data_IF_571684064416
#
_entry.id   IF_571684064416
#
_cell.length_a   1.000
_cell.length_b   1.000
_cell.length_c   1.000
_cell.angle_alpha   90.00
_cell.angle_beta   90.00
_cell.angle_gamma   90.00
#
_symmetry.space_group_name_H-M   'P 1'
#
loop_
_entity.id
_entity.type
_entity.pdbx_description
1 polymer ?
#
# COMPACT_ATOMS: atom_id res chain seq x y z
N UNK A 1 -18.47 1.35 -21.97
CA UNK A 1 -18.79 0.95 -20.51
C UNK A 1 -19.56 1.85 -20.15
N UNK A 2 -20.84 0.97 -19.62
CA UNK A 2 -21.83 2.04 -19.00
C UNK A 2 -21.74 2.42 -17.53
N UNK A 3 -21.51 3.74 -17.29
CA UNK A 3 -21.57 4.22 -16.05
C UNK A 3 -22.00 4.24 -14.77
N UNK A 4 -23.63 3.81 -15.22
CA UNK A 4 -24.72 3.62 -14.27
C UNK A 4 -24.31 1.72 -13.46
N UNK A 5 -24.28 1.02 -14.65
CA UNK A 5 -23.91 -0.34 -14.31
C UNK A 5 -22.88 -0.13 -13.37
N UNK A 6 -21.48 0.12 -13.90
CA UNK A 6 -20.06 0.17 -13.08
C UNK A 6 -20.30 1.02 -11.55
N UNK A 7 -21.23 1.80 -11.51
CA UNK A 7 -21.47 2.14 -10.04
C UNK A 7 -22.18 1.45 -9.88
N UNK A 8 -23.22 0.71 -9.86
CA UNK A 8 -23.84 0.07 -8.83
C UNK A 8 -23.22 -1.37 -9.15
N UNK A 9 -22.40 -2.10 -9.55
CA UNK A 9 -21.77 -3.23 -9.52
C UNK A 9 -20.73 -3.08 -8.64
N UNK A 10 -19.85 -2.35 -8.79
CA UNK A 10 -18.93 -1.59 -7.18
C UNK A 10 -20.10 -1.30 -6.07
N UNK A 11 -20.90 -1.16 -5.82
CA UNK A 11 -21.33 -0.48 -4.43
C UNK A 11 -22.11 -1.82 -3.89
N UNK A 12 -23.24 -2.55 -5.18
CA UNK A 12 -24.14 -3.67 -4.30
C UNK A 12 -23.81 -4.96 -4.88
N UNK A 13 -22.57 -5.08 -5.75
CA UNK A 13 -22.53 -6.50 -6.03
C UNK A 13 -21.38 -7.08 -5.26
N UNK A 14 -21.33 -8.64 -4.72
CA UNK A 14 -20.60 -9.07 -4.58
C UNK A 14 -19.79 -10.56 -5.29
N UNK A 15 -19.06 -10.63 -5.29
CA UNK A 15 -17.61 -11.65 -5.84
C UNK A 15 -16.51 -11.19 -5.30
N UNK A 16 -15.81 -12.47 -5.22
CA UNK A 16 -14.26 -12.84 -4.35
C UNK A 16 -13.84 -12.17 -5.03
N UNK A 17 -13.39 -11.57 -6.57
CA UNK A 17 -12.55 -10.50 -6.78
C UNK A 17 -12.39 -9.06 -6.49
N UNK A 18 -13.86 -8.84 -6.56
CA UNK A 18 -14.60 -7.35 -6.03
C UNK A 18 -14.18 -7.53 -4.95
N UNK A 19 -14.70 -8.25 -3.63
CA UNK A 19 -14.16 -7.98 -2.17
C UNK A 19 -13.22 -8.29 -2.03
N UNK A 20 -12.00 -8.60 -2.87
CA UNK A 20 -10.48 -8.67 -2.41
C UNK A 20 -9.73 -7.37 -2.59
N UNK A 21 -10.31 -7.04 -3.54
CA UNK A 21 -10.28 -5.55 -4.45
C UNK A 21 -10.53 -4.26 -2.79
N UNK A 22 -11.54 -4.45 -2.13
CA UNK A 22 -12.58 -3.86 -1.34
C UNK A 22 -11.48 -4.21 -0.51
N UNK A 23 -11.23 -5.05 0.36
CA UNK A 23 -10.09 -4.88 1.08
C UNK A 23 -8.71 -4.24 0.90
N UNK A 24 -8.11 -4.22 -0.20
CA UNK A 24 -7.12 -3.67 -0.44
C UNK A 24 -7.36 -2.52 -0.66
N UNK A 25 -8.45 -1.41 -0.74
CA UNK A 25 -8.82 -0.22 -0.70
C UNK A 25 -8.69 -0.20 0.99
N UNK A 26 -9.22 -0.57 1.36
CA UNK A 26 -9.27 -0.24 3.03
C UNK A 26 -7.90 -0.37 3.42
N UNK A 27 -7.29 -1.42 3.11
CA UNK A 27 -5.74 -1.69 3.77
C UNK A 27 -5.11 -0.29 3.35
N UNK A 28 -5.22 0.07 1.71
CA UNK A 28 -4.13 1.08 1.08
C UNK A 28 -5.05 2.73 2.19
N UNK A 29 -6.11 2.90 2.40
CA UNK A 29 -6.53 3.81 3.02
C UNK A 29 -5.75 4.01 4.77
N UNK A 30 -5.71 2.75 5.02
CA UNK A 30 -4.97 2.90 5.99
C UNK A 30 -3.87 3.39 6.01
N UNK A 31 -3.16 2.60 5.34
CA UNK A 31 -1.72 2.93 4.70
C UNK A 31 -1.44 4.70 4.52
N UNK A 32 -2.16 5.11 3.61
CA UNK A 32 -2.38 6.37 3.19
C UNK A 32 -2.31 7.08 4.79
N UNK A 33 -3.18 6.77 5.49
CA UNK A 33 -3.29 8.03 6.68
C UNK A 33 -1.99 7.88 7.47
N UNK A 34 -1.17 6.47 7.86
CA UNK A 34 0.05 6.23 8.02
C UNK A 34 0.89 6.99 7.21
N UNK A 35 1.13 6.65 6.55
CA UNK A 35 2.22 7.65 6.23
C UNK A 35 1.96 9.05 5.54
N UNK A 36 0.80 9.43 5.74
CA UNK A 36 0.60 11.15 6.28
C UNK A 36 1.03 11.59 7.39
N UNK A 37 0.94 10.93 8.22
CA UNK A 37 1.68 11.39 9.49
C UNK A 37 3.31 10.89 9.54
N UNK A 38 3.86 9.86 8.39
CA UNK A 38 5.17 9.98 8.40
C UNK A 38 5.84 11.70 7.75
N UNK A 39 4.94 11.93 6.79
CA UNK A 39 5.12 12.34 5.87
C UNK A 39 5.11 14.06 6.31
N UNK A 40 4.30 14.39 6.91
CA UNK A 40 4.13 15.88 8.23
C UNK A 40 5.22 15.75 8.66
N UNK A 41 5.65 14.14 9.90
CA UNK A 41 7.26 14.45 10.76
C UNK A 41 8.57 14.82 9.50
N UNK A 42 8.54 13.82 8.33
CA UNK A 42 9.85 14.25 7.67
C UNK A 42 9.92 15.53 6.82
N UNK A 43 8.56 16.40 6.74
CA UNK A 43 8.52 17.14 6.50
C UNK A 43 8.42 19.15 7.37
N UNK A 44 8.34 17.86 8.41
CA UNK A 44 8.73 19.42 9.49
C UNK A 44 7.56 20.11 10.19
N UNK A 45 5.70 19.50 9.86
CA UNK A 45 5.14 20.08 10.44
C UNK A 45 4.90 19.58 11.55
N UNK A 46 4.89 18.08 11.97
CA UNK A 46 4.97 18.32 13.57
C UNK A 46 6.50 17.92 13.84
N UNK A 47 6.90 17.86 15.07
CA UNK A 47 8.54 18.04 15.67
C UNK A 47 8.99 16.43 15.65
N UNK A 48 7.84 15.52 16.37
CA UNK A 48 7.78 14.49 16.75
C UNK A 48 6.64 13.04 16.55
N UNK A 49 6.90 12.27 16.34
CA UNK A 49 6.07 10.84 15.95
C UNK A 49 6.00 9.64 17.20
N UNK A 50 4.52 9.88 18.08
CA UNK A 50 4.60 9.06 19.29
C UNK A 50 5.21 7.43 19.07
N UNK A 51 5.28 7.09 20.04
CA UNK A 51 5.99 5.79 20.24
C UNK A 51 5.62 5.07 21.62
N UNK A 52 5.66 3.90 21.64
CA UNK A 52 5.83 3.17 23.04
C UNK A 52 6.69 3.26 23.54
N UNK A 53 6.72 3.83 24.79
CA UNK A 53 7.69 3.84 26.10
C UNK A 53 8.52 2.38 25.91
N UNK A 54 9.43 1.85 25.24
CA UNK A 54 10.58 1.27 25.41
C UNK A 54 11.49 1.35 24.47
N UNK A 55 13.00 1.75 25.06
CA UNK A 55 13.76 2.19 24.13
C UNK A 55 14.51 1.52 22.72
N UNK A 56 13.47 0.40 22.37
CA UNK A 56 13.44 -0.14 21.35
C UNK A 56 12.73 0.14 20.01
N UNK A 57 12.00 1.23 20.69
CA UNK A 57 10.97 2.20 19.57
C UNK A 57 11.33 3.49 19.60
N UNK A 58 11.90 3.55 18.02
CA UNK A 58 12.57 4.76 17.95
C UNK A 58 11.85 5.59 16.62
N UNK A 59 10.75 6.00 16.37
CA UNK A 59 10.06 5.96 15.28
C UNK A 59 10.87 7.36 14.95
N UNK A 60 11.41 8.13 15.46
CA UNK A 60 12.10 9.85 15.24
C UNK A 60 13.08 9.29 14.82
N UNK A 61 14.26 8.57 14.89
CA UNK A 61 15.12 7.99 14.85
C UNK A 61 15.21 7.24 13.23
N UNK A 62 14.21 6.57 13.02
CA UNK A 62 13.88 5.30 11.50
C UNK A 62 13.53 6.47 11.22
N UNK A 63 12.69 7.49 10.91
CA UNK A 63 12.43 8.22 9.68
C UNK A 63 13.03 9.53 9.65
N UNK A 64 14.30 9.93 10.22
CA UNK A 64 15.13 10.76 10.01
C UNK A 64 15.99 10.57 9.80
N UNK A 65 16.56 9.13 9.13
CA UNK A 65 17.51 8.26 8.36
C UNK A 65 18.32 8.77 7.08
N UNK A 66 18.85 8.33 6.80
CA UNK A 66 19.99 8.62 5.76
C UNK A 66 18.48 7.35 4.89
N UNK A 67 18.28 5.96 4.92
CA UNK A 67 17.54 5.47 4.65
C UNK A 67 16.20 5.91 3.95
N UNK A 68 15.88 6.46 4.91
CA UNK A 68 14.05 7.89 4.77
C UNK A 68 14.31 8.69 3.59
N UNK A 69 15.38 9.28 3.15
CA UNK A 69 15.76 9.94 2.08
C UNK A 69 16.37 10.06 0.77
N UNK A 70 16.29 8.14 0.90
CA UNK A 70 17.37 8.03 -0.16
C UNK A 70 17.05 8.16 -1.80
N UNK A 71 15.86 8.28 -1.88
CA UNK A 71 15.79 9.04 -3.40
C UNK A 71 15.95 10.01 -3.50
N UNK A 72 15.98 10.95 -2.68
CA UNK A 72 16.29 12.27 -2.71
C UNK A 72 14.71 13.17 -2.40
N UNK A 73 14.15 12.58 -1.71
CA UNK A 73 13.03 12.87 -1.43
C UNK A 73 12.79 11.83 -0.05
N UNK A 74 11.77 12.43 0.91
CA UNK A 74 11.30 11.93 1.90
C UNK A 74 10.35 10.40 1.44
N UNK A 75 10.88 9.43 2.21
CA UNK A 75 9.86 8.34 1.40
C UNK A 75 8.38 7.90 1.78
N UNK A 76 8.41 9.07 3.07
CA UNK A 76 6.75 8.78 3.93
C UNK A 76 5.28 9.71 2.20
N UNK A 77 5.74 10.84 2.04
CA UNK A 77 5.04 11.28 0.81
C UNK A 77 5.44 10.28 -0.16
N UNK A 78 6.50 9.51 -0.70
CA UNK A 78 6.66 8.61 -1.81
C UNK A 78 5.22 7.28 -1.57
N UNK A 79 5.58 6.98 -0.25
CA UNK A 79 4.68 5.68 -0.01
C UNK A 79 3.27 6.05 -0.05
N UNK A 80 2.76 7.33 0.39
CA UNK A 80 1.68 7.91 0.17
C UNK A 80 1.42 7.83 -1.23
N UNK A 81 1.38 8.27 -2.02
CA UNK A 81 1.08 8.09 -3.17
C UNK A 81 1.49 6.55 -4.09
N UNK A 82 1.91 5.82 -3.19
CA UNK A 82 1.65 4.28 -3.82
C UNK A 82 0.70 3.53 -3.54
N UNK A 83 0.08 4.22 -2.33
CA UNK A 83 -1.29 3.73 -1.62
C UNK A 83 -2.32 4.57 -2.15
N UNK A 84 -2.05 5.62 -2.48
CA UNK A 84 -3.15 6.35 -3.59
C UNK A 84 -3.20 5.95 -5.23
N UNK A 85 -2.22 5.37 -5.56
CA UNK A 85 -1.99 4.21 -6.84
C UNK A 85 -3.06 2.97 -6.40
N UNK A 86 -2.56 2.57 -5.77
CA UNK A 86 -3.21 1.16 -5.34
C UNK A 86 -4.66 1.31 -5.39
N UNK A 87 -5.31 2.62 -4.33
CA UNK A 87 -6.71 2.73 -4.55
C UNK A 87 -7.17 2.50 -5.76
N UNK A 88 -6.67 3.67 -6.58
CA UNK A 88 -7.19 4.15 -8.06
C UNK A 88 -7.11 2.64 -8.52
N UNK A 89 -6.26 1.95 -8.79
CA UNK A 89 -6.12 0.78 -9.32
C UNK A 89 -6.73 -0.24 -8.69
N UNK A 90 -7.37 -0.80 -7.28
CA UNK A 90 -8.29 -1.82 -7.24
C UNK A 90 -9.93 -1.22 -7.50
N UNK A 91 -10.30 0.13 -7.35
CA UNK A 91 -11.16 0.52 -7.88
C UNK A 91 -11.60 0.70 -9.03
N UNK A 92 -10.89 0.89 -10.16
CA UNK A 92 -10.75 1.31 -11.54
C UNK A 92 -11.34 -0.02 -12.09
N UNK A 93 -12.79 0.27 -12.94
CA UNK A 93 -13.31 -0.14 -14.01
C UNK A 93 -14.17 -1.52 -13.53
N UNK A 94 -14.92 -1.54 -12.61
CA UNK A 94 -16.33 -2.55 -12.17
C UNK A 94 -15.56 -3.94 -11.81
N UNK A 95 -16.05 -4.85 -12.34
CA UNK A 95 -15.81 -6.25 -12.68
C UNK A 95 -15.76 -6.48 -14.06
N UNK A 96 -15.53 -8.08 -14.58
CA UNK A 96 -15.58 -8.74 -16.11
C UNK A 96 -16.69 -8.59 -16.50
N UNK A 97 -17.77 -8.56 -15.78
CA UNK A 97 -19.62 -8.16 -16.94
C UNK A 97 -19.26 -7.04 -17.06
N UNK A 98 -18.32 -5.77 -16.31
CA UNK A 98 -18.85 -4.37 -16.83
C UNK A 98 -17.81 -3.76 -17.34
N UNK A 99 -16.61 -4.78 -17.73
CA UNK A 99 -15.45 -4.63 -18.69
C UNK A 99 -14.33 -4.17 -18.16
N UNK A 100 -14.09 -4.65 -16.81
CA UNK A 100 -12.67 -4.55 -16.11
C UNK A 100 -11.91 -5.21 -17.33
N UNK A 101 -10.82 -4.76 -17.46
CA UNK A 101 -9.58 -4.88 -18.19
C UNK A 101 -8.81 -5.98 -17.20
N UNK A 102 -8.16 -6.94 -17.54
CA UNK A 102 -6.97 -7.89 -17.07
C UNK A 102 -5.67 -7.21 -16.31
N UNK A 103 -5.50 -5.80 -17.65
CA UNK A 103 -4.26 -4.86 -17.35
C UNK A 103 -4.18 -4.25 -15.75
N UNK A 104 -5.18 -4.02 -15.74
CA UNK A 104 -5.57 -3.33 -14.09
C UNK A 104 -5.02 -4.30 -13.22
N UNK A 105 -5.46 -5.13 -13.11
CA UNK A 105 -5.77 -6.34 -11.85
C UNK A 105 -4.03 -6.75 -12.08
N UNK A 106 -3.21 -6.53 -13.43
CA UNK A 106 -1.84 -7.12 -13.38
C UNK A 106 -0.74 -5.89 -12.93
N UNK A 107 -1.65 -4.20 -12.82
CA UNK A 107 -0.89 -3.31 -12.30
C UNK A 107 -1.00 -2.79 -10.97
N UNK A 108 -2.16 -3.64 -10.64
CA UNK A 108 -2.24 -3.60 -9.05
C UNK A 108 -1.52 -4.26 -8.18
N UNK A 109 -1.67 -5.82 -8.88
CA UNK A 109 -0.26 -7.02 -8.28
C UNK A 109 0.63 -6.92 -8.49
N UNK A 110 1.48 -6.03 -9.34
CA UNK A 110 2.67 -5.53 -9.75
C UNK A 110 2.86 -4.15 -8.39
N UNK A 111 2.00 -3.30 -8.38
CA UNK A 111 2.04 -2.25 -7.55
C UNK A 111 2.14 -2.71 -5.98
N UNK A 112 1.29 -3.45 -5.64
CA UNK A 112 0.89 -4.00 -4.16
C UNK A 112 2.32 -5.23 -3.52
N UNK A 113 2.24 -5.95 -5.11
CA UNK A 113 4.02 -6.78 -4.98
C UNK A 113 5.45 -5.50 -4.30
N UNK A 114 5.59 -4.63 -5.33
CA UNK A 114 6.59 -4.08 -5.35
C UNK A 114 6.47 -3.06 -3.53
N UNK A 115 5.59 -2.74 -3.57
CA UNK A 115 5.10 -1.76 -2.20
C UNK A 115 5.40 -3.04 -1.15
N UNK A 116 5.31 -4.70 -1.31
CA UNK A 116 5.27 -5.72 -0.12
C UNK A 116 6.62 -5.76 0.34
N UNK A 117 7.58 -5.84 -0.89
CA UNK A 117 8.98 -5.64 -1.29
C UNK A 117 9.90 -4.43 -0.73
N UNK A 118 9.23 -3.51 -1.00
CA UNK A 118 9.97 -2.52 -0.30
C UNK A 118 9.75 -2.46 1.30
N UNK A 119 8.55 -2.56 2.00
CA UNK A 119 8.00 -2.73 3.21
C UNK A 119 8.78 -3.71 3.77
N UNK A 120 9.28 -5.03 3.35
CA UNK A 120 10.55 -6.13 3.56
C UNK A 120 11.96 -5.74 3.66
N UNK A 121 11.92 -4.68 2.75
CA UNK A 121 13.24 -3.95 2.99
C UNK A 121 13.64 -3.03 3.80
N UNK A 122 12.88 -2.60 4.05
CA UNK A 122 12.44 -1.45 5.11
C UNK A 122 12.66 -2.00 6.35
N UNK A 123 11.88 -3.19 6.59
CA UNK A 123 12.10 -4.15 7.93
C UNK A 123 13.13 -4.68 8.66
N UNK A 124 14.20 -5.79 7.40
CA UNK A 124 15.34 -5.72 7.60
C UNK A 124 16.08 -4.65 8.06
N UNK A 125 16.17 -3.15 7.02
CA UNK A 125 16.97 -2.27 7.31
C UNK A 125 16.87 -1.69 8.90
N UNK A 126 15.64 -1.56 9.28
CA UNK A 126 14.83 -1.10 10.88
C UNK A 126 15.75 -1.77 11.91
N UNK A 127 15.38 -3.06 11.56
CA UNK A 127 15.86 -3.96 12.68
C UNK A 127 17.36 -4.45 12.43
N UNK A 128 18.02 -4.96 11.32
CA UNK A 128 19.27 -5.23 11.66
C UNK A 128 20.50 -4.13 11.21
N UNK A 129 19.94 -3.25 10.75
CA UNK A 129 20.95 -1.63 10.43
C UNK A 129 21.07 -0.86 11.32
N UNK A 130 19.22 0.03 11.57
CA UNK A 130 19.39 0.58 12.46
C UNK A 130 18.99 0.55 14.10
N UNK A 131 19.03 -0.93 14.00
CA UNK A 131 18.57 -1.20 15.52
C UNK A 131 17.79 -0.72 16.42
N UNK A 132 16.45 -0.53 15.73
CA UNK A 132 15.41 0.28 16.48
C UNK A 132 14.14 0.29 15.75
N UNK A 133 13.01 -0.21 16.07
CA UNK A 133 11.75 -0.16 15.89
C UNK A 133 11.03 1.38 15.50
N UNK A 134 10.20 1.40 13.99
CA UNK A 134 9.49 2.42 13.78
C UNK A 134 8.23 1.85 13.74
N UNK A 135 6.77 2.20 14.61
CA UNK A 135 5.70 1.82 14.82
C UNK A 135 5.02 1.52 13.92
N UNK A 136 5.01 2.76 13.00
CA UNK A 136 4.48 3.33 11.36
C UNK A 136 4.93 2.40 10.35
N UNK A 137 6.84 2.41 10.41
CA UNK A 137 7.28 1.25 9.33
C UNK A 137 6.39 0.11 9.76
N UNK A 138 6.21 -0.92 11.08
CA UNK A 138 5.95 -2.22 11.05
C UNK A 138 4.58 -2.10 10.42
N UNK A 139 3.66 -1.29 10.38
CA UNK A 139 2.28 -1.08 10.19
C UNK A 139 1.90 -1.09 9.13
N UNK A 140 2.65 -0.32 7.99
CA UNK A 140 2.52 0.18 6.73
C UNK A 140 3.06 -1.16 6.09
N UNK A 141 4.51 -1.98 6.40
CA UNK A 141 5.01 -3.14 6.13
C UNK A 141 3.76 -3.84 6.04
N UNK A 142 3.28 -4.67 7.13
CA UNK A 142 1.98 -5.48 7.65
C UNK A 142 1.24 -5.15 6.15
N UNK A 143 0.48 -3.72 6.59
CA UNK A 143 0.18 -3.50 5.33
C UNK A 143 -0.60 -3.86 4.05
N UNK A 144 1.12 -3.48 3.51
CA UNK A 144 1.94 -3.87 2.17
C UNK A 144 1.97 -5.23 2.39
N UNK A 145 2.49 -6.15 2.92
CA UNK A 145 2.73 -7.61 2.50
C UNK A 145 0.93 -8.14 2.53
N UNK A 146 0.04 -7.91 3.51
CA UNK A 146 -1.66 -8.43 3.12
C UNK A 146 -1.62 -7.93 1.95
N UNK A 147 -2.07 -6.69 1.37
CA UNK A 147 -2.79 -6.35 0.35
C UNK A 147 -1.83 -7.23 -0.46
N UNK A 148 -0.59 -7.28 -0.81
CA UNK A 148 -0.07 -8.36 -1.94
C UNK A 148 -0.75 -10.14 -2.09
N UNK A 149 -0.73 -10.33 -0.59
CA UNK A 149 -1.33 -11.54 -0.17
C UNK A 149 -2.80 -12.18 -0.74
N UNK A 150 -3.56 -10.80 -0.58
CA UNK A 150 -4.84 -10.68 -0.90
C UNK A 150 -4.84 -10.88 -2.38
N UNK A 151 -4.00 -9.57 -3.04
CA UNK A 151 -4.43 -8.92 -4.71
C UNK A 151 -3.36 -10.48 -5.16
N UNK A 152 -2.62 -11.16 -5.23
CA UNK A 152 -2.21 -12.47 -5.67
C UNK A 152 -3.07 -13.24 -6.89
N UNK A 153 -4.20 -13.67 -5.84
CA UNK A 153 -5.27 -14.43 -7.18
C UNK A 153 -5.74 -13.91 -7.98
N UNK A 154 -5.95 -11.82 -7.92
CA UNK A 154 -6.13 -11.25 -9.11
C UNK A 154 -5.23 -11.05 -9.85
N UNK A 155 -3.82 -11.21 -9.59
CA UNK A 155 -2.76 -11.37 -10.57
C UNK A 155 -2.37 -12.01 -11.17
N UNK A 156 -2.51 -13.59 -10.72
CA UNK A 156 -2.86 -15.11 -11.78
C UNK A 156 -3.48 -14.75 -12.34
N UNK A 157 -4.86 -14.64 -11.96
CA UNK A 157 -6.04 -14.89 -13.16
C UNK A 157 -6.04 -14.10 -14.20
N UNK A 158 -4.91 -12.45 -14.04
CA UNK A 158 -5.18 -11.73 -14.75
C UNK A 158 -3.93 -11.76 -15.93
N UNK A 159 -2.55 -12.62 -15.43
CA UNK A 159 -1.60 -13.07 -16.18
C UNK A 159 -2.03 -14.17 -17.13
N UNK A 160 -3.15 -14.94 -16.70
CA UNK A 160 -3.51 -16.31 -16.91
C UNK A 160 -4.24 -15.78 -19.03
N UNK A 161 -5.11 -14.73 -18.62
CA UNK A 161 -6.15 -13.92 -19.65
C UNK A 161 -5.17 -13.53 -20.28
N UNK A 162 -4.33 -12.65 -19.97
CA UNK A 162 -3.62 -12.14 -21.17
C UNK A 162 -2.34 -13.07 -21.86
N UNK A 163 -2.11 -13.86 -21.46
CA UNK A 163 -1.29 -14.93 -22.12
C UNK A 163 -1.95 -15.99 -22.92
N UNK A 164 -3.51 -16.66 -22.39
CA UNK A 164 -4.62 -17.55 -23.08
C UNK A 164 -5.03 -17.02 -24.50
#
# INVERSE_FOLDING_TARGET
MDIAAMRDVLRTEHSEDLDRRRKVIGLSALGLVDFSIISMYQTGVIKSLPDLPFEVFDSNKVNASEDAYRFGAPDGPISAVAYAATMVLASAGGDEQTGRKPVLDVALGATVAGNAVGGIFYLYKMIFVQKKICLYCVTGAAINIASAVIAAPLFSKALKKMFA
#
